data_IF_086361483456
#
_entry.id   IF_086361483456
#
_cell.length_a   1.000
_cell.length_b   1.000
_cell.length_c   1.000
_cell.angle_alpha   90.00
_cell.angle_beta   90.00
_cell.angle_gamma   90.00
#
_symmetry.space_group_name_H-M   'P 1'
#
loop_
_entity.id
_entity.type
_entity.pdbx_description
1 polymer ?
#
# COMPACT_ATOMS: atom_id res chain seq x y z
N UNK A 1 -53.91 62.63 45.86
CA UNK A 1 -53.65 61.73 44.40
C UNK A 1 -52.18 61.20 44.32
N UNK A 2 -52.28 59.67 44.56
CA UNK A 2 -50.73 59.16 44.35
C UNK A 2 -51.05 57.47 44.39
N UNK A 3 -51.09 57.27 42.81
CA UNK A 3 -50.96 55.30 42.77
C UNK A 3 -49.33 55.30 43.21
N UNK A 4 -49.03 54.27 43.93
CA UNK A 4 -48.21 53.11 43.24
C UNK A 4 -47.52 52.82 42.28
N UNK A 5 -46.78 52.55 41.84
CA UNK A 5 -45.78 52.12 40.60
C UNK A 5 -45.14 50.76 41.10
N UNK A 6 -44.53 49.77 40.76
CA UNK A 6 -44.41 48.35 41.55
C UNK A 6 -42.57 48.20 40.90
N UNK A 7 -42.28 47.80 41.39
CA UNK A 7 -40.90 46.76 41.25
C UNK A 7 -41.29 45.88 40.14
N UNK A 8 -40.65 45.80 39.07
CA UNK A 8 -40.24 44.97 38.26
C UNK A 8 -39.04 44.01 38.42
N UNK A 9 -39.24 42.87 38.73
CA UNK A 9 -37.50 41.82 38.89
C UNK A 9 -37.64 41.21 37.30
N UNK A 10 -36.43 41.61 36.87
CA UNK A 10 -36.24 40.94 35.29
C UNK A 10 -35.18 39.57 35.71
N UNK A 11 -36.24 38.84 35.99
CA UNK A 11 -35.29 37.64 35.71
C UNK A 11 -34.32 36.89 34.27
N UNK A 12 -32.77 37.21 34.51
CA UNK A 12 -32.35 36.99 33.65
C UNK A 12 -32.17 35.53 33.26
N UNK A 13 -32.94 35.10 32.31
CA UNK A 13 -32.79 33.47 31.79
C UNK A 13 -31.36 33.15 31.48
N UNK A 14 -30.43 32.70 31.52
CA UNK A 14 -29.01 32.23 31.52
C UNK A 14 -29.07 31.24 30.50
N UNK A 15 -29.54 31.59 29.29
CA UNK A 15 -29.77 30.36 28.52
C UNK A 15 -28.51 29.63 28.40
N UNK A 16 -28.27 28.63 28.98
CA UNK A 16 -27.36 27.63 28.90
C UNK A 16 -27.22 27.01 27.10
N UNK A 17 -26.34 27.45 26.32
CA UNK A 17 -26.48 27.11 25.09
C UNK A 17 -25.61 25.40 25.54
N UNK A 18 -26.30 24.14 25.59
CA UNK A 18 -25.81 23.14 25.09
C UNK A 18 -24.95 23.14 23.90
N UNK A 19 -24.12 23.10 24.00
CA UNK A 19 -22.88 23.27 22.75
C UNK A 19 -23.11 21.76 23.12
N UNK A 20 -23.57 21.28 22.09
CA UNK A 20 -23.20 19.84 21.31
C UNK A 20 -21.90 19.90 21.48
N UNK A 21 -20.71 19.54 22.10
CA UNK A 21 -19.31 18.68 20.94
C UNK A 21 -20.14 17.78 20.59
N UNK A 22 -19.64 18.23 19.28
CA UNK A 22 -19.64 17.21 17.85
C UNK A 22 -18.91 16.52 18.46
N UNK A 23 -19.11 14.88 18.12
CA UNK A 23 -18.30 13.84 18.35
C UNK A 23 -17.03 14.34 17.90
N UNK A 24 -15.64 14.69 18.48
CA UNK A 24 -14.15 14.69 17.83
C UNK A 24 -13.94 13.50 17.12
N UNK A 25 -13.85 13.18 15.70
CA UNK A 25 -13.54 12.62 14.93
C UNK A 25 -12.37 12.56 15.03
N UNK A 26 -11.86 11.91 15.73
CA UNK A 26 -10.20 11.80 15.51
C UNK A 26 -10.08 11.43 14.30
N UNK A 27 -9.50 11.96 13.40
CA UNK A 27 -8.86 11.64 12.05
C UNK A 27 -7.98 10.28 12.19
N UNK A 28 -8.61 9.43 11.37
CA UNK A 28 -7.75 7.82 11.36
C UNK A 28 -7.37 7.92 9.68
N UNK A 29 -6.04 8.97 10.14
CA UNK A 29 -4.78 8.67 8.45
C UNK A 29 -5.33 6.95 7.72
N UNK A 30 -5.11 6.25 8.99
CA UNK A 30 -4.93 4.88 7.96
C UNK A 30 -6.05 4.35 7.32
N UNK A 31 -7.70 4.14 8.32
CA UNK A 31 -8.70 4.38 7.71
C UNK A 31 -8.77 5.38 6.48
N UNK A 32 -8.64 6.52 6.32
CA UNK A 32 -8.32 7.30 5.24
C UNK A 32 -7.37 6.80 4.22
N UNK A 33 -6.09 6.17 4.80
CA UNK A 33 -5.80 5.77 3.52
C UNK A 33 -6.10 4.94 3.19
N UNK A 34 -6.81 3.57 3.40
CA UNK A 34 -7.58 2.69 2.94
C UNK A 34 -8.76 2.73 2.22
N UNK A 35 -9.47 3.76 2.66
CA UNK A 35 -10.61 4.32 1.63
C UNK A 35 -10.34 4.99 0.49
N UNK A 36 -8.94 5.37 0.22
CA UNK A 36 -8.74 5.88 -0.52
C UNK A 36 -8.65 4.91 -2.08
N UNK A 37 -8.01 3.58 -1.22
CA UNK A 37 -7.77 2.52 -2.05
C UNK A 37 -9.30 2.04 -2.56
N UNK A 38 -9.70 1.93 -1.50
CA UNK A 38 -11.46 1.47 -1.79
C UNK A 38 -11.95 2.31 -2.94
N UNK A 39 -11.86 3.33 -2.75
CA UNK A 39 -12.59 4.59 -3.88
C UNK A 39 -11.99 4.35 -5.04
N UNK A 40 -10.82 3.62 -5.47
CA UNK A 40 -9.94 3.06 -6.60
C UNK A 40 -9.84 2.24 -7.13
N UNK A 41 -10.35 1.30 -6.49
CA UNK A 41 -10.76 -0.13 -6.53
C UNK A 41 -12.54 -0.44 -7.25
N UNK A 42 -12.39 -1.89 -8.25
CA UNK A 42 -13.67 -2.34 -8.45
C UNK A 42 -13.70 -3.81 -7.52
N UNK A 43 -14.52 -3.57 -6.70
CA UNK A 43 -15.27 -4.88 -5.88
C UNK A 43 -15.83 -5.51 -5.99
N UNK A 44 -16.32 -6.66 -7.23
CA UNK A 44 -17.95 -6.81 -7.60
C UNK A 44 -18.03 -7.93 -6.67
N UNK A 45 -17.07 -8.50 -5.84
CA UNK A 45 -17.76 -8.95 -4.30
C UNK A 45 -18.07 -8.41 -3.11
N UNK A 46 -17.75 -7.60 -3.09
CA UNK A 46 -17.93 -6.59 -2.32
C UNK A 46 -17.06 -6.65 -0.64
N UNK A 47 -15.74 -7.56 -1.08
CA UNK A 47 -14.57 -7.71 -0.44
C UNK A 47 -14.35 -6.58 0.46
N UNK A 48 -14.58 -5.38 0.11
CA UNK A 48 -14.49 -4.32 0.98
C UNK A 48 -15.49 -4.03 1.65
N UNK A 49 -16.96 -3.71 1.35
CA UNK A 49 -17.74 -4.30 2.10
C UNK A 49 -18.14 -2.88 3.08
N UNK A 50 -17.19 -3.78 4.59
CA UNK A 50 -16.87 -3.80 5.92
C UNK A 50 -16.00 -2.03 6.43
N UNK A 51 -15.29 -1.82 5.01
CA UNK A 51 -14.40 -0.67 4.76
C UNK A 51 -15.14 0.21 5.59
N UNK A 52 -15.58 0.97 6.47
CA UNK A 52 -16.37 2.11 7.10
C UNK A 52 -15.12 3.03 7.56
N UNK A 53 -15.21 4.45 6.96
CA UNK A 53 -14.03 5.32 7.36
C UNK A 53 -14.46 6.41 8.48
N UNK A 54 -16.06 6.07 8.96
CA UNK A 54 -16.74 6.84 10.08
C UNK A 54 -16.29 5.62 11.42
N UNK A 55 -15.50 4.96 10.96
CA UNK A 55 -15.18 3.91 12.75
C UNK A 55 -13.87 4.84 12.91
N UNK A 56 -13.74 4.34 14.45
CA UNK A 56 -12.25 5.20 14.94
C UNK A 56 -11.45 4.70 14.34
N UNK A 57 -11.13 3.26 14.10
CA UNK A 57 -10.14 3.02 13.28
C UNK A 57 -10.46 1.74 12.01
N UNK A 58 -9.72 0.92 11.14
CA UNK A 58 -9.58 0.45 10.24
C UNK A 58 -9.81 -1.14 11.15
N UNK A 59 -9.03 -1.50 12.13
CA UNK A 59 -8.90 -2.62 12.90
C UNK A 59 -10.26 -3.66 13.21
N UNK A 60 -11.49 -2.73 12.86
CA UNK A 60 -12.41 -3.51 12.54
C UNK A 60 -12.73 -4.25 11.38
N UNK A 61 -11.97 -4.08 10.30
CA UNK A 61 -12.60 -4.18 9.01
C UNK A 61 -12.24 -5.29 8.93
N UNK A 62 -12.40 -6.44 7.75
CA UNK A 62 -12.33 -7.63 7.03
C UNK A 62 -10.92 -7.09 6.46
N UNK A 63 -10.27 -8.10 6.29
CA UNK A 63 -8.89 -8.35 5.57
C UNK A 63 -7.75 -6.94 5.94
N UNK A 64 -7.95 -6.84 7.51
CA UNK A 64 -6.89 -5.88 7.72
C UNK A 64 -6.38 -6.18 9.46
N UNK A 65 -5.12 -6.18 9.75
CA UNK A 65 -4.77 -6.38 10.91
C UNK A 65 -4.35 -5.54 11.29
N UNK A 66 -4.70 -5.16 13.01
CA UNK A 66 -3.83 -4.21 13.68
C UNK A 66 -3.47 -4.56 14.71
N UNK A 67 -2.03 -3.66 15.37
CA UNK A 67 -1.15 -4.64 16.56
C UNK A 67 -2.04 -3.69 17.37
N UNK A 68 -1.43 -4.29 18.98
CA UNK A 68 -2.30 -3.46 20.18
C UNK A 68 -2.25 -2.32 20.00
N UNK A 69 -2.09 -1.16 19.53
CA UNK A 69 -1.74 0.17 19.44
C UNK A 69 -2.36 0.65 17.95
N UNK A 70 -3.36 -0.52 17.58
CA UNK A 70 -4.30 0.12 16.80
C UNK A 70 -3.77 0.79 15.41
N UNK A 71 -2.42 -0.06 15.32
CA UNK A 71 -1.99 0.48 13.89
C UNK A 71 -2.02 -0.92 13.33
N UNK A 72 -2.43 -0.51 11.65
CA UNK A 72 -2.53 -1.52 10.60
C UNK A 72 -1.42 -2.17 10.60
N UNK A 73 -0.83 -3.41 10.49
CA UNK A 73 0.17 -4.19 10.51
C UNK A 73 0.28 -5.23 9.51
N UNK A 74 -1.18 -5.76 8.49
CA UNK A 74 -1.55 -6.35 7.56
C UNK A 74 -2.73 -5.78 6.62
N UNK A 75 -2.76 -6.29 5.35
CA UNK A 75 -3.91 -6.11 4.40
C UNK A 75 -3.59 -7.37 3.54
N UNK A 76 -4.67 -7.72 3.93
CA UNK A 76 -5.02 -9.14 2.79
C UNK A 76 -6.13 -9.61 2.06
N UNK A 77 -5.62 -9.07 0.58
CA UNK A 77 -6.73 -9.28 -0.41
C UNK A 77 -6.28 -9.90 -1.23
N UNK A 78 -5.59 -11.08 -1.28
CA UNK A 78 -5.08 -11.95 -1.85
C UNK A 78 -6.37 -12.71 -2.65
N UNK A 79 -6.32 -13.26 -4.11
CA UNK A 79 -7.58 -13.95 -4.76
C UNK A 79 -8.99 -12.93 -4.45
N UNK A 80 -9.28 -11.92 -4.04
CA UNK A 80 -10.29 -10.95 -4.36
C UNK A 80 -11.18 -10.16 -5.21
N UNK A 81 -10.45 -10.50 -6.52
CA UNK A 81 -10.99 -10.56 -7.66
C UNK A 81 -11.07 -9.10 -7.79
N UNK A 82 -10.33 -8.00 -7.23
CA UNK A 82 -10.27 -6.85 -7.36
C UNK A 82 -9.60 -5.88 -8.92
N UNK A 83 -10.16 -4.83 -9.16
CA UNK A 83 -9.61 -4.53 -10.40
C UNK A 83 -9.15 -3.01 -10.15
N UNK A 84 -8.89 -2.09 -11.05
CA UNK A 84 -8.23 -0.61 -11.03
C UNK A 84 -6.76 -0.64 -10.02
N UNK A 85 -6.57 0.62 -9.64
CA UNK A 85 -4.91 0.88 -9.77
C UNK A 85 -4.75 1.35 -8.14
N UNK A 86 -3.59 0.77 -7.68
CA UNK A 86 -3.12 1.34 -6.38
C UNK A 86 -3.00 3.20 -6.35
N UNK A 87 -3.04 3.49 -4.96
CA UNK A 87 -3.24 4.70 -4.50
C UNK A 87 -1.87 5.39 -3.55
N UNK A 88 -1.30 6.47 -4.08
CA UNK A 88 -0.14 6.64 -3.02
C UNK A 88 -0.52 6.95 -1.90
N UNK A 89 -1.56 6.88 -1.03
CA UNK A 89 -2.68 7.30 0.23
C UNK A 89 -1.81 5.93 0.91
N UNK A 90 -1.45 4.70 0.20
CA UNK A 90 -1.11 3.35 1.14
C UNK A 90 0.59 3.93 1.53
N UNK A 91 1.01 4.69 1.15
CA UNK A 91 2.22 5.24 1.78
C UNK A 91 2.39 5.36 3.06
N UNK A 92 1.10 5.94 3.54
CA UNK A 92 0.92 6.49 4.75
C UNK A 92 0.82 5.24 5.98
N UNK A 93 0.41 4.08 5.81
CA UNK A 93 0.47 3.17 6.55
C UNK A 93 2.06 2.74 7.47
N UNK A 94 2.58 4.02 8.33
CA UNK A 94 3.98 3.68 8.17
C UNK A 94 4.26 2.34 9.18
N UNK A 95 3.46 1.39 10.11
CA UNK A 95 3.19 0.54 10.70
C UNK A 95 3.15 -0.90 9.87
N UNK A 96 2.53 -0.79 8.60
CA UNK A 96 2.23 -2.08 7.66
C UNK A 96 3.60 -2.72 7.36
N UNK A 97 3.66 -4.41 8.28
CA UNK A 97 4.35 -4.82 7.96
C UNK A 97 3.92 -6.28 6.64
N UNK A 98 2.86 -6.13 6.08
CA UNK A 98 2.31 -7.54 5.49
C UNK A 98 1.55 -6.84 4.37
N UNK A 99 1.61 -6.71 3.04
CA UNK A 99 0.38 -6.04 1.87
C UNK A 99 0.51 -7.35 1.05
N UNK A 100 -0.54 -7.81 1.00
CA UNK A 100 -0.71 -8.82 0.22
C UNK A 100 -1.86 -8.78 -0.56
N UNK A 101 -1.64 -8.47 -2.12
CA UNK A 101 -2.64 -8.36 -3.04
C UNK A 101 -2.44 -9.26 -4.47
N UNK A 102 -2.22 -10.20 -4.41
CA UNK A 102 -1.98 -10.83 -5.06
C UNK A 102 -2.79 -11.82 -5.77
N UNK A 103 -3.24 -11.92 -7.21
CA UNK A 103 -4.12 -13.08 -7.66
C UNK A 103 -5.59 -12.03 -7.95
N UNK A 104 -5.25 -10.72 -7.86
CA UNK A 104 -6.30 -9.92 -7.97
C UNK A 104 -6.22 -9.63 -9.84
N UNK A 105 -6.72 -8.13 -10.82
CA UNK A 105 -6.89 -7.71 -11.95
C UNK A 105 -6.79 -6.31 -11.49
N UNK A 106 -5.68 -5.92 -10.68
CA UNK A 106 -5.09 -4.81 -10.24
C UNK A 106 -4.16 -4.44 -11.51
N UNK A 107 -3.82 -3.13 -12.18
CA UNK A 107 -3.45 -2.55 -12.78
C UNK A 107 -2.92 -1.14 -12.40
N UNK A 108 -2.04 -0.36 -13.54
CA UNK A 108 -1.36 0.80 -13.17
C UNK A 108 -0.08 0.62 -12.98
N UNK A 109 0.74 1.82 -12.58
CA UNK A 109 1.48 1.80 -11.92
C UNK A 109 1.98 1.60 -10.11
N UNK A 110 3.08 0.79 -9.86
CA UNK A 110 3.17 0.49 -8.55
C UNK A 110 3.70 1.71 -7.99
N UNK A 111 3.19 2.56 -6.66
CA UNK A 111 3.25 3.81 -6.51
C UNK A 111 4.47 3.99 -5.67
N UNK A 112 5.17 5.13 -6.26
CA UNK A 112 6.77 5.38 -4.92
C UNK A 112 6.68 5.80 -3.65
N UNK A 113 5.50 5.83 -3.29
CA UNK A 113 4.94 6.27 -1.96
C UNK A 113 4.91 5.24 -0.99
N UNK A 114 5.05 3.59 -1.54
CA UNK A 114 4.96 2.59 -0.93
C UNK A 114 6.67 2.11 -0.35
N UNK A 115 7.49 2.96 -0.78
CA UNK A 115 8.70 3.12 -0.35
C UNK A 115 8.93 3.80 1.11
N UNK A 116 8.05 4.40 1.61
CA UNK A 116 7.83 5.11 3.01
C UNK A 116 7.52 3.79 3.87
N UNK A 117 7.02 2.87 3.78
CA UNK A 117 6.67 2.01 4.50
C UNK A 117 7.90 0.93 4.84
N UNK A 118 8.57 1.63 5.74
CA UNK A 118 9.69 0.81 6.67
C UNK A 118 9.93 -0.30 7.21
N UNK A 119 8.44 -0.21 7.85
CA UNK A 119 8.56 -2.14 8.34
C UNK A 119 7.81 -3.03 7.61
N UNK A 120 7.29 -2.83 6.38
CA UNK A 120 7.02 -3.49 5.45
C UNK A 120 8.32 -5.02 5.41
N UNK A 121 7.53 -6.15 5.33
CA UNK A 121 8.46 -7.23 5.53
C UNK A 121 7.87 -8.21 4.20
N UNK A 122 6.61 -8.28 3.59
CA UNK A 122 6.50 -8.80 2.73
C UNK A 122 5.53 -7.77 1.73
N UNK A 123 5.54 -7.91 0.35
CA UNK A 123 5.30 -7.20 -0.52
C UNK A 123 5.15 -7.95 -1.95
N UNK A 124 3.60 -8.38 -1.79
CA UNK A 124 2.98 -9.55 -2.63
C UNK A 124 2.26 -9.35 -3.72
N UNK A 125 2.44 -8.97 -4.78
CA UNK A 125 1.55 -8.51 -5.28
C UNK A 125 1.50 -9.18 -7.05
N UNK A 126 2.08 -10.78 -6.84
CA UNK A 126 2.32 -11.39 -7.98
C UNK A 126 0.76 -11.63 -8.53
N UNK A 127 0.49 -12.55 -9.87
CA UNK A 127 -0.41 -12.59 -10.69
C UNK A 127 -1.74 -11.29 -10.41
N UNK A 128 -1.11 -10.46 -11.21
CA UNK A 128 -2.29 -8.80 -11.63
C UNK A 128 -1.14 -8.49 -12.75
N UNK A 129 -2.16 -7.06 -13.11
CA UNK A 129 -1.76 -6.49 -14.38
C UNK A 129 -1.01 -5.29 -14.68
N UNK A 130 0.04 -5.22 -12.96
CA UNK A 130 0.98 -3.85 -13.33
C UNK A 130 1.68 -3.73 -14.01
N UNK A 131 2.42 -2.73 -14.73
CA UNK A 131 3.07 -2.28 -15.57
C UNK A 131 3.90 -1.14 -14.95
N UNK A 132 4.39 -0.36 -15.95
CA UNK A 132 5.56 0.35 -15.44
C UNK A 132 6.85 -0.38 -14.86
N UNK A 133 7.93 0.51 -14.52
CA UNK A 133 8.58 0.42 -13.75
C UNK A 133 8.52 -0.01 -12.31
N UNK A 134 9.46 -0.88 -11.50
CA UNK A 134 9.98 -0.83 -10.32
C UNK A 134 10.04 0.29 -9.80
N UNK A 135 9.79 0.87 -8.44
CA UNK A 135 10.05 2.31 -7.87
C UNK A 135 11.54 1.80 -6.95
N UNK A 136 12.42 2.73 -7.52
CA UNK A 136 13.60 2.65 -7.17
C UNK A 136 13.62 3.33 -5.19
N UNK A 137 12.65 3.44 -5.05
CA UNK A 137 12.12 4.18 -3.32
C UNK A 137 11.92 2.80 -2.79
N UNK A 138 11.64 1.52 -3.32
CA UNK A 138 11.57 0.22 -2.88
C UNK A 138 12.67 -0.01 -1.93
N UNK A 139 14.03 0.33 -2.78
CA UNK A 139 15.17 0.02 -2.00
C UNK A 139 15.17 0.42 -0.80
N UNK A 140 14.48 1.43 -0.24
CA UNK A 140 14.47 2.02 0.98
C UNK A 140 13.91 1.04 2.22
N UNK A 141 13.18 0.31 2.09
CA UNK A 141 12.72 -0.94 3.03
C UNK A 141 13.33 -2.13 3.64
N UNK A 142 14.21 -1.32 4.13
CA UNK A 142 15.46 -2.44 4.65
C UNK A 142 14.84 -3.47 5.72
N UNK A 143 13.20 -3.44 6.07
CA UNK A 143 12.72 -4.64 6.87
C UNK A 143 12.47 -5.79 5.73
N UNK A 144 12.12 -5.03 4.39
CA UNK A 144 11.54 -6.41 3.35
C UNK A 144 12.53 -7.90 3.04
N UNK A 145 11.84 -8.83 3.30
CA UNK A 145 11.90 -9.88 3.88
C UNK A 145 11.31 -10.58 1.98
N UNK A 146 10.48 -10.76 2.01
CA UNK A 146 9.46 -11.29 0.29
C UNK A 146 9.60 -9.95 -0.24
N UNK A 147 9.90 -10.16 -2.06
CA UNK A 147 9.26 -8.74 -2.30
C UNK A 147 8.97 -10.15 -3.60
N UNK A 148 7.46 -10.16 -4.21
CA UNK A 148 6.89 -11.32 -5.32
C UNK A 148 5.94 -10.00 -6.28
N UNK A 149 6.17 -10.15 -7.28
CA UNK A 149 5.84 -9.08 -8.37
C UNK A 149 5.71 -9.76 -9.73
N UNK A 150 6.29 -11.21 -9.23
CA UNK A 150 6.41 -12.25 -10.78
C UNK A 150 4.53 -12.34 -11.34
N UNK A 151 4.56 -12.74 -12.51
CA UNK A 151 3.29 -12.58 -13.12
C UNK A 151 2.23 -11.54 -12.98
N UNK A 152 2.97 -10.15 -13.94
CA UNK A 152 2.58 -9.14 -14.37
C UNK A 152 2.96 -8.74 -15.59
N UNK A 153 2.89 -7.33 -15.82
CA UNK A 153 3.90 -6.82 -17.12
C UNK A 153 4.23 -5.44 -17.18
N UNK A 154 5.01 -5.82 -15.67
CA UNK A 154 6.26 -4.72 -15.03
C UNK A 154 7.70 -4.88 -16.76
N UNK A 155 7.99 -3.44 -16.45
CA UNK A 155 8.82 -3.20 -17.32
C UNK A 155 10.80 -2.36 -16.94
N UNK A 156 11.30 -2.19 -17.90
CA UNK A 156 12.32 -1.40 -17.95
C UNK A 156 13.28 -2.24 -16.49
N UNK A 157 14.74 -1.41 -15.93
CA UNK A 157 15.48 -2.39 -15.02
C UNK A 157 14.81 -2.64 -13.88
N UNK A 158 15.46 -3.84 -13.54
CA UNK A 158 15.53 -3.97 -11.70
C UNK A 158 16.20 -2.78 -11.31
N UNK A 159 15.56 -2.10 -10.32
CA UNK A 159 16.49 -1.30 -9.28
C UNK A 159 17.77 -1.64 -8.64
N UNK A 160 19.30 -0.83 -9.03
CA UNK A 160 19.66 -1.67 -8.35
C UNK A 160 19.77 -1.49 -6.74
N UNK A 161 19.15 -0.50 -6.65
CA UNK A 161 18.62 0.23 -5.11
C UNK A 161 18.07 -0.96 -4.15
N UNK A 162 17.10 -2.18 -4.79
CA UNK A 162 17.20 -3.25 -4.16
C UNK A 162 17.81 -4.44 -3.35
N UNK A 163 19.41 -4.15 -4.52
CA UNK A 163 20.58 -5.09 -3.65
C UNK A 163 21.16 -4.36 -2.65
N UNK A 164 20.70 -3.50 -1.77
CA UNK A 164 21.14 -2.73 -0.70
C UNK A 164 20.46 -3.53 0.37
N UNK A 165 19.13 -3.88 0.32
CA UNK A 165 18.39 -4.56 1.13
C UNK A 165 19.19 -5.52 1.66
N UNK A 166 19.44 -5.57 3.46
CA UNK A 166 20.22 -6.38 4.04
C UNK A 166 19.16 -7.83 4.38
N UNK A 167 18.26 -7.51 4.41
CA UNK A 167 17.13 -8.55 4.86
C UNK A 167 16.66 -9.47 3.81
N UNK A 168 16.80 -8.87 2.95
CA UNK A 168 15.60 -9.85 1.50
C UNK A 168 16.08 -11.54 1.38
N UNK A 169 15.53 -12.37 1.56
CA UNK A 169 15.49 -13.39 1.52
C UNK A 169 14.59 -14.09 0.55
N UNK A 170 13.80 -13.71 -0.30
CA UNK A 170 12.86 -14.19 -1.32
C UNK A 170 12.49 -12.86 -2.13
N UNK A 171 12.92 -13.31 -3.90
CA UNK A 171 12.35 -12.24 -4.95
C UNK A 171 12.04 -13.47 -5.87
N UNK A 172 10.85 -12.76 -6.63
CA UNK A 172 10.72 -13.53 -7.53
C UNK A 172 9.68 -12.21 -8.60
N UNK A 173 10.77 -12.33 -9.57
CA UNK A 173 10.33 -11.38 -10.75
C UNK A 173 10.29 -11.99 -11.88
N UNK A 174 9.95 -12.94 -11.85
CA UNK A 174 9.63 -14.12 -13.15
C UNK A 174 8.55 -13.59 -14.00
N UNK A 175 8.38 -13.98 -15.40
CA UNK A 175 7.08 -13.67 -15.76
C UNK A 175 6.83 -11.96 -16.06
N UNK A 176 7.21 -10.99 -16.42
CA UNK A 176 7.32 -9.86 -16.59
C UNK A 176 8.04 -9.22 -17.85
N UNK A 177 8.08 -8.16 -18.16
CA UNK A 177 9.03 -6.80 -19.38
C UNK A 177 10.18 -6.57 -18.51
N UNK A 178 10.74 -6.80 -17.64
CA UNK A 178 11.84 -6.48 -17.76
C UNK A 178 12.83 -6.47 -18.50
N UNK A 179 13.93 -5.56 -18.81
CA UNK A 179 14.87 -5.43 -19.10
C UNK A 179 16.28 -5.23 -19.40
N UNK A 180 17.34 -5.33 -19.81
CA UNK A 180 18.97 -4.79 -19.30
C UNK A 180 19.34 -6.55 -18.84
N UNK A 181 19.93 -5.73 -17.42
CA UNK A 181 21.33 -6.73 -16.91
C UNK A 181 20.19 -6.93 -15.32
N UNK A 182 20.14 -8.39 -14.89
CA UNK A 182 19.15 -8.38 -13.82
C UNK A 182 20.65 -8.39 -12.11
N UNK A 183 20.20 -7.42 -11.21
CA UNK A 183 21.17 -7.38 -10.48
C UNK A 183 22.33 -8.79 -10.08
N UNK A 184 23.20 -8.86 -10.02
CA UNK A 184 24.08 -9.93 -9.29
C UNK A 184 24.53 -9.56 -8.19
N UNK A 185 24.44 -8.78 -7.68
CA UNK A 185 25.68 -8.27 -6.39
C UNK A 185 25.00 -8.07 -5.25
N UNK A 186 25.53 -7.47 -4.28
CA UNK A 186 24.67 -7.18 -2.75
C UNK A 186 23.72 -8.68 -2.50
N UNK A 187 22.69 -7.77 -2.20
CA UNK A 187 21.73 -9.05 -1.53
C UNK A 187 21.33 -9.81 -2.47
N UNK A 188 21.39 -9.90 -4.20
CA UNK A 188 20.50 -10.21 -5.05
C UNK A 188 21.73 -11.78 -5.82
N UNK A 189 23.07 -11.53 -5.09
CA UNK A 189 24.23 -12.19 -5.76
C UNK A 189 23.29 -14.11 -5.05
N UNK A 190 22.39 -14.19 -3.80
CA UNK A 190 21.83 -15.24 -3.88
C UNK A 190 20.97 -15.76 -4.56
N UNK A 191 20.44 -14.99 -5.03
CA UNK A 191 19.30 -15.62 -5.62
C UNK A 191 19.67 -16.23 -6.71
N UNK A 192 19.13 -17.49 -7.24
CA UNK A 192 18.86 -18.39 -8.54
C UNK A 192 17.99 -17.35 -10.14
N UNK A 193 18.68 -17.39 -11.31
CA UNK A 193 18.10 -17.13 -12.20
C UNK A 193 16.94 -17.89 -12.31
N UNK A 194 16.02 -18.51 -11.67
CA UNK A 194 14.61 -18.65 -11.61
C UNK A 194 13.70 -17.87 -11.52
N UNK A 195 14.14 -16.85 -10.41
CA UNK A 195 13.66 -15.66 -9.80
C UNK A 195 13.57 -14.51 -11.09
N UNK A 196 14.14 -14.59 -11.92
CA UNK A 196 13.89 -13.80 -13.38
C UNK A 196 14.05 -14.34 -14.87
N UNK A 197 13.10 -15.93 -14.85
CA UNK A 197 13.09 -16.12 -15.91
C UNK A 197 11.53 -15.63 -16.76
N UNK A 198 11.47 -15.97 -17.95
CA UNK A 198 10.48 -15.22 -18.40
C UNK A 198 9.78 -14.09 -18.16
N UNK A 199 11.20 -13.33 -18.80
CA UNK A 199 11.74 -11.88 -19.17
C UNK A 199 12.64 -11.88 -20.19
N UNK A 200 11.57 -11.55 -21.47
CA UNK A 200 12.13 -11.73 -22.76
C UNK A 200 13.26 -10.68 -22.94
N UNK A 201 13.38 -9.76 -22.67
CA UNK A 201 14.44 -8.40 -22.90
C UNK A 201 15.73 -8.66 -21.93
N UNK A 202 15.04 -9.82 -20.49
CA UNK A 202 16.40 -9.50 -19.47
C UNK A 202 17.24 -10.62 -19.68
N UNK A 203 18.61 -9.51 -19.74
CA UNK A 203 19.82 -11.06 -19.81
C UNK A 203 20.57 -10.95 -18.44
N UNK A 204 21.55 -12.04 -18.31
CA UNK A 204 22.62 -11.89 -17.16
C UNK A 204 23.52 -13.06 -17.54
N UNK A 205 24.18 -13.49 -16.76
CA UNK A 205 25.48 -14.44 -16.39
C UNK A 205 24.99 -15.62 -16.60
N UNK A 206 24.02 -15.75 -16.04
CA UNK A 206 23.12 -17.06 -16.01
C UNK A 206 21.85 -17.29 -16.94
N UNK A 207 21.42 -16.62 -17.54
CA UNK A 207 20.79 -16.67 -18.45
C UNK A 207 21.06 -16.43 -20.28
N UNK A 208 21.62 -17.35 -20.86
CA UNK A 208 22.67 -17.43 -21.67
C UNK A 208 21.44 -17.67 -22.82
N UNK A 209 21.58 -16.49 -24.14
CA UNK A 209 20.83 -16.55 -25.19
C UNK A 209 19.99 -15.68 -24.85
N UNK A 210 19.58 -14.54 -23.90
CA UNK A 210 18.37 -13.58 -23.84
C UNK A 210 19.45 -12.53 -25.39
N UNK A 211 18.32 -11.87 -25.94
CA UNK A 211 18.75 -10.26 -26.41
C UNK A 211 19.36 -9.47 -25.57
N UNK A 212 20.36 -9.06 -26.00
CA UNK A 212 21.00 -7.76 -25.05
C UNK A 212 20.24 -6.64 -25.39
N UNK A 213 19.24 -6.06 -24.77
CA UNK A 213 18.41 -4.82 -24.75
C UNK A 213 19.62 -3.28 -24.94
N UNK A 214 20.29 -3.07 -25.66
CA UNK A 214 20.59 -1.50 -25.40
C UNK A 214 20.14 -0.06 -25.05
N UNK A 215 19.10 0.10 -25.35
CA UNK A 215 18.22 0.49 -25.47
C UNK A 215 17.09 0.26 -24.16
N UNK A 216 17.09 -0.22 -23.35
CA UNK A 216 16.95 -0.17 -22.48
C UNK A 216 16.91 0.19 -20.95
N UNK A 217 15.90 1.71 -20.75
CA UNK A 217 15.18 2.88 -19.93
C UNK A 217 14.90 1.81 -18.66
#
# INVERSE_FOLDING_TARGET
MERKSGTMVGVMVVGFLLLAELPYIVADYQGDALFALRRNLKDPANVLQSWDPTLVNPCTWFHVTCNSGNQVIRVDLGNAGLSGSLVPELGNLHSLQYLELSKNKLDGTIPQELGKLKNLVSLDLYYNNFTGEIPSSLGELKSLVFLRVNNNKLSGRIPNELTRLPNLKVVDFSSNNFCGTFPTSGSFARFSSKSFENNPSLNGPELLGAPYDSTCH
#
